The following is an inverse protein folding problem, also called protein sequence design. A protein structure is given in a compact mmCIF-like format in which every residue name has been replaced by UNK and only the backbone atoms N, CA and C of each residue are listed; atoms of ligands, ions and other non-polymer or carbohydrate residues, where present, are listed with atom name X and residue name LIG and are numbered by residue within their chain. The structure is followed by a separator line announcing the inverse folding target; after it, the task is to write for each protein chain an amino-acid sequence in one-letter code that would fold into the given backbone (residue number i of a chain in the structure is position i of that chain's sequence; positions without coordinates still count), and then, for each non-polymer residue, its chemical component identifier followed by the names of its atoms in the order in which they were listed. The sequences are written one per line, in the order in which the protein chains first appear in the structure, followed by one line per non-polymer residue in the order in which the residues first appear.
data_IF_155108046948
#
_entry.id   IF_155108046948
#
_cell.length_a   1.000
_cell.length_b   1.000
_cell.length_c   1.000
_cell.angle_alpha   90.00
_cell.angle_beta   90.00
_cell.angle_gamma   90.00
#
_symmetry.space_group_name_H-M   'P 1'
#
loop_
_entity.id
_entity.type
_entity.pdbx_description
1 polymer ?
#
# COMPACT_ATOMS: atom_id res chain seq x y z
N UNK A 1 -3.46 53.48 2.06
CA UNK A 1 -3.93 52.63 3.31
C UNK A 1 -5.41 52.17 3.10
N UNK A 2 -5.89 52.77 2.16
CA UNK A 2 -7.42 52.04 2.01
C UNK A 2 -7.72 50.49 1.44
N UNK A 3 -6.19 50.98 0.15
CA UNK A 3 -6.49 49.61 -0.60
C UNK A 3 -5.64 48.51 -0.19
N UNK A 4 -4.67 48.57 0.76
CA UNK A 4 -4.20 47.45 1.55
C UNK A 4 -4.93 46.86 2.21
N UNK A 5 -6.26 47.73 3.08
CA UNK A 5 -7.18 47.17 3.86
C UNK A 5 -7.94 45.84 3.38
N UNK A 6 -8.66 46.64 1.73
CA UNK A 6 -9.33 45.90 1.09
C UNK A 6 -8.24 44.44 0.66
N UNK A 7 -6.90 44.96 0.23
CA UNK A 7 -6.87 43.39 -0.19
C UNK A 7 -6.80 42.23 0.91
N UNK A 8 -6.12 42.29 1.56
CA UNK A 8 -5.88 41.48 2.93
C UNK A 8 -7.56 40.83 3.18
N UNK A 9 -8.48 41.86 3.22
CA UNK A 9 -9.76 41.22 2.86
C UNK A 9 -10.06 40.53 2.01
N UNK A 10 -9.73 40.81 0.63
CA UNK A 10 -9.56 39.95 -0.24
C UNK A 10 -9.13 38.27 0.00
N UNK A 11 -7.93 38.64 0.62
CA UNK A 11 -7.48 37.46 0.54
C UNK A 11 -7.72 36.44 1.45
N UNK A 12 -8.55 37.20 2.57
CA UNK A 12 -9.10 36.19 3.94
C UNK A 12 -10.42 35.69 3.61
N UNK A 13 -10.86 36.02 1.98
CA UNK A 13 -12.31 35.92 1.85
C UNK A 13 -11.92 34.84 1.02
N UNK A 14 -10.80 34.92 -0.31
CA UNK A 14 -10.77 33.55 -1.04
C UNK A 14 -9.99 32.73 0.04
N UNK A 15 -9.73 32.86 0.91
CA UNK A 15 -8.97 31.53 1.61
C UNK A 15 -9.91 30.53 2.30
N UNK A 16 -11.03 31.57 2.92
CA UNK A 16 -12.11 31.05 3.43
C UNK A 16 -12.99 30.11 2.06
N UNK A 17 -13.08 30.81 1.06
CA UNK A 17 -13.66 29.82 -0.24
C UNK A 17 -13.00 28.33 -0.16
N UNK A 18 -11.42 28.50 -0.89
CA UNK A 18 -10.82 28.02 -0.60
C UNK A 18 -10.73 26.67 0.10
N UNK A 19 -10.77 26.93 1.44
CA UNK A 19 -11.07 26.20 2.89
C UNK A 19 -12.11 25.16 2.52
N UNK A 20 -13.36 25.85 2.29
CA UNK A 20 -14.27 24.94 2.60
C UNK A 20 -15.08 24.18 1.13
N UNK A 21 -14.50 25.03 0.24
CA UNK A 21 -14.30 23.90 -1.61
C UNK A 21 -13.68 22.43 -1.15
N UNK A 22 -12.23 22.74 -0.55
CA UNK A 22 -11.27 21.65 -0.09
C UNK A 22 -12.09 20.76 0.87
N UNK A 23 -13.02 21.28 1.95
CA UNK A 23 -13.69 20.48 2.43
C UNK A 23 -14.86 20.03 1.97
N UNK A 24 -15.29 20.41 0.93
CA UNK A 24 -16.51 20.00 0.40
C UNK A 24 -16.73 18.97 -0.51
N UNK A 25 -15.15 19.00 -1.37
CA UNK A 25 -14.81 18.77 -2.23
C UNK A 25 -14.37 16.92 -1.99
N UNK A 26 -15.15 16.12 -1.75
CA UNK A 26 -14.67 14.73 -1.75
C UNK A 26 -13.38 14.37 -2.34
N UNK A 27 -12.38 13.71 -1.31
CA UNK A 27 -11.04 13.31 -1.42
C UNK A 27 -11.23 12.58 -2.97
N UNK A 28 -11.07 12.65 -4.07
CA UNK A 28 -10.81 11.89 -4.89
C UNK A 28 -10.31 10.57 -5.18
N UNK A 29 -10.66 9.52 -4.51
CA UNK A 29 -9.92 8.07 -4.37
C UNK A 29 -9.57 7.97 -5.65
N UNK A 30 -8.49 7.69 -5.81
CA UNK A 30 -7.13 7.27 -6.78
C UNK A 30 -7.85 5.86 -6.86
N UNK A 31 -7.91 5.33 -8.12
CA UNK A 31 -8.52 4.15 -8.54
C UNK A 31 -7.40 3.42 -7.95
N UNK A 32 -8.08 3.13 -6.77
CA UNK A 32 -7.07 1.54 -6.20
C UNK A 32 -6.46 0.18 -7.40
N UNK A 33 -5.96 0.35 -7.98
CA UNK A 33 -5.06 -0.94 -8.82
C UNK A 33 -5.93 -2.03 -8.49
N UNK A 34 -6.83 -2.53 -9.99
CA UNK A 34 -7.66 -3.62 -9.03
C UNK A 34 -6.57 -5.14 -8.74
N UNK A 35 -6.78 -5.49 -7.93
CA UNK A 35 -6.01 -6.96 -7.49
C UNK A 35 -5.52 -7.53 -8.44
N UNK A 36 -4.90 -8.45 -8.84
CA UNK A 36 -4.37 -8.97 -10.05
C UNK A 36 -5.21 -10.20 -10.26
N UNK A 37 -6.24 -10.95 -8.80
CA UNK A 37 -7.07 -12.16 -9.22
C UNK A 37 -8.43 -11.26 -9.60
N UNK A 38 -8.66 -10.10 -9.93
CA UNK A 38 -9.83 -9.21 -10.01
C UNK A 38 -10.34 -10.20 -11.57
N UNK A 39 -11.85 -9.83 -11.87
CA UNK A 39 -12.12 -10.47 -12.84
C UNK A 39 -13.85 -9.53 -13.44
N UNK A 40 -14.17 -9.19 -14.44
CA UNK A 40 -15.34 -9.61 -14.30
C UNK A 40 -16.45 -9.63 -14.03
N UNK A 41 -16.41 -11.46 -13.77
CA UNK A 41 -17.41 -11.74 -13.37
C UNK A 41 -17.11 -11.76 -11.67
N UNK A 42 -16.56 -11.22 -11.25
CA UNK A 42 -16.40 -11.16 -9.60
C UNK A 42 -16.92 -9.83 -9.34
N UNK A 43 -16.51 -8.82 -10.86
CA UNK A 43 -17.48 -7.75 -10.73
C UNK A 43 -19.36 -7.46 -11.01
N UNK A 44 -19.60 -7.93 -11.68
CA UNK A 44 -20.65 -8.44 -11.87
C UNK A 44 -21.77 -9.19 -10.68
N UNK A 45 -20.80 -10.07 -9.98
CA UNK A 45 -21.56 -10.85 -8.80
C UNK A 45 -21.41 -9.98 -7.49
N UNK A 46 -20.41 -8.80 -7.31
CA UNK A 46 -20.32 -7.89 -5.98
C UNK A 46 -21.09 -6.94 -6.70
N UNK A 47 -21.58 -6.41 -7.45
CA UNK A 47 -22.70 -5.09 -7.65
C UNK A 47 -23.90 -5.84 -7.74
N UNK A 48 -24.41 -6.87 -7.87
CA UNK A 48 -25.44 -7.94 -7.41
C UNK A 48 -25.73 -8.27 -6.06
N UNK A 49 -24.63 -8.46 -5.78
CA UNK A 49 -24.27 -8.56 -4.00
C UNK A 49 -25.15 -6.96 -3.22
N UNK A 50 -24.22 -5.92 -3.47
CA UNK A 50 -24.35 -4.76 -3.07
C UNK A 50 -25.91 -4.17 -3.33
N UNK A 51 -26.57 -4.66 -4.50
CA UNK A 51 -27.78 -4.05 -4.91
C UNK A 51 -28.85 -5.36 -4.02
N UNK A 52 -28.46 -6.04 -3.75
CA UNK A 52 -29.47 -6.91 -2.44
C UNK A 52 -29.24 -6.19 -1.43
N UNK A 53 -27.80 -5.92 -0.82
CA UNK A 53 -27.58 -5.50 0.43
C UNK A 53 -28.42 -4.31 1.00
N UNK A 54 -28.33 -3.62 -0.56
CA UNK A 54 -29.00 -1.87 -0.61
C UNK A 54 -30.50 -2.28 -0.29
N UNK A 55 -31.18 -3.66 -1.26
CA UNK A 55 -32.02 -3.69 -0.74
C UNK A 55 -32.91 -4.40 0.54
N UNK A 56 -31.91 -4.97 1.39
CA UNK A 56 -32.25 -5.43 2.39
C UNK A 56 -32.21 -4.21 3.22
N UNK A 57 -31.52 -3.22 3.24
CA UNK A 57 -31.00 -2.46 4.53
C UNK A 57 -32.22 -1.53 3.78
N UNK A 58 -32.84 -1.06 3.21
CA UNK A 58 -34.05 -0.46 2.95
C UNK A 58 -35.39 -1.30 3.28
N UNK A 59 -35.63 -2.45 3.43
CA UNK A 59 -36.39 -3.35 3.67
C UNK A 59 -36.55 -3.75 5.47
N UNK A 60 -35.31 -3.69 5.92
CA UNK A 60 -35.29 -3.42 7.45
C UNK A 60 -35.48 -2.05 8.22
N UNK A 61 -35.28 -0.87 6.96
CA UNK A 61 -35.64 0.16 7.66
C UNK A 61 -37.28 0.46 7.11
N UNK A 62 -37.99 0.40 6.35
CA UNK A 62 -39.18 0.10 6.30
C UNK A 62 -40.27 -0.52 7.19
N UNK A 63 -39.70 -0.62 8.42
CA UNK A 63 -40.04 -1.59 9.75
C UNK A 63 -41.75 -1.62 10.02
N UNK A 64 -42.60 -1.81 9.01
CA UNK A 64 -43.84 -1.68 8.91
C UNK A 64 -44.94 -2.33 7.59
N UNK A 65 -43.79 -2.72 6.94
CA UNK A 65 -45.44 -3.00 5.80
C UNK A 65 -44.87 -4.47 5.72
N UNK A 66 -43.89 -4.89 5.49
CA UNK A 66 -43.84 -6.57 5.26
C UNK A 66 -42.83 -7.44 5.77
N UNK A 67 -43.37 -7.96 6.81
CA UNK A 67 -41.78 -8.80 7.24
C UNK A 67 -41.54 -9.92 6.49
N UNK A 68 -42.11 -10.60 5.33
CA UNK A 68 -41.86 -11.26 4.22
C UNK A 68 -40.81 -11.04 3.61
N UNK A 69 -41.28 -9.64 2.87
CA UNK A 69 -40.23 -9.12 1.77
C UNK A 69 -39.24 -9.03 2.49
N UNK A 70 -38.93 -8.44 3.93
CA UNK A 70 -37.63 -8.45 4.44
C UNK A 70 -36.86 -9.67 4.64
N UNK A 71 -37.53 -10.59 5.15
CA UNK A 71 -36.45 -11.84 4.83
C UNK A 71 -36.60 -12.60 3.79
N UNK A 72 -37.40 -12.41 2.79
CA UNK A 72 -36.66 -12.54 1.15
C UNK A 72 -35.29 -11.94 0.49
N UNK A 73 -35.56 -10.43 1.14
CA UNK A 73 -34.25 -9.92 1.12
C UNK A 73 -33.10 -10.07 1.79
N UNK A 74 -33.28 -10.61 2.57
CA UNK A 74 -32.19 -10.96 3.37
C UNK A 74 -31.30 -12.87 3.24
N UNK A 75 -32.29 -13.51 2.27
CA UNK A 75 -32.01 -14.74 1.93
C UNK A 75 -31.91 -14.66 0.82
N UNK A 76 -32.08 -13.95 -0.07
CA UNK A 76 -31.51 -13.47 -1.48
C UNK A 76 -30.17 -12.90 -1.10
N UNK A 77 -29.89 -11.65 -0.52
CA UNK A 77 -28.80 -11.18 -0.23
C UNK A 77 -27.25 -12.92 0.47
N UNK A 78 -27.82 -12.99 1.30
CA UNK A 78 -27.29 -14.43 2.21
C UNK A 78 -26.76 -15.33 0.97
N UNK A 79 -27.80 -15.62 0.10
CA UNK A 79 -27.50 -16.48 -0.99
C UNK A 79 -26.25 -16.24 -1.89
N UNK A 80 -26.80 -14.79 -2.71
CA UNK A 80 -25.59 -14.23 -3.52
C UNK A 80 -23.95 -13.92 -2.65
N UNK A 81 -24.53 -13.49 -1.67
CA UNK A 81 -23.10 -13.09 -0.95
C UNK A 81 -22.23 -14.79 -0.43
N UNK A 82 -23.08 -15.98 -0.15
CA UNK A 82 -21.98 -17.27 -0.87
C UNK A 82 -21.52 -17.38 -1.88
N UNK A 83 -22.37 -16.94 -3.16
CA UNK A 83 -21.89 -17.46 -4.02
C UNK A 83 -20.87 -16.59 -4.65
N UNK A 84 -20.72 -15.41 -4.16
CA UNK A 84 -19.64 -14.21 -4.67
C UNK A 84 -18.44 -14.59 -3.86
N UNK A 85 -18.37 -15.37 -2.32
CA UNK A 85 -17.15 -15.86 -1.30
C UNK A 85 -16.59 -16.75 -2.39
N UNK A 86 -17.59 -17.57 -2.78
CA UNK A 86 -17.04 -19.08 -3.58
C UNK A 86 -16.56 -18.68 -4.68
N UNK A 87 -17.11 -17.54 -5.51
CA UNK A 87 -16.46 -17.19 -7.24
C UNK A 87 -15.01 -16.62 -6.78
N UNK A 88 -15.19 -15.97 -5.64
CA UNK A 88 -13.57 -15.37 -5.00
C UNK A 88 -12.76 -16.52 -4.95
N UNK A 89 -12.82 -17.23 -3.85
CA UNK A 89 -11.91 -18.14 -3.06
C UNK A 89 -11.68 -19.10 -4.51
N UNK A 90 -12.29 -19.61 -5.82
CA UNK A 90 -12.31 -20.24 -7.12
C UNK A 90 -11.35 -19.55 -7.76
N UNK A 91 -11.17 -17.97 -8.07
CA UNK A 91 -10.83 -17.25 -8.91
C UNK A 91 -9.36 -17.25 -8.01
N UNK A 92 -8.94 -16.68 -6.83
CA UNK A 92 -7.88 -16.63 -6.26
C UNK A 92 -7.39 -17.82 -6.27
N UNK A 93 -7.76 -18.63 -6.06
CA UNK A 93 -6.61 -19.71 -5.90
C UNK A 93 -6.10 -20.31 -7.37
N UNK A 94 -7.08 -20.43 -8.65
CA UNK A 94 -6.94 -20.01 -10.04
C UNK A 94 -5.98 -19.06 -10.16
N UNK A 95 -6.26 -18.23 -10.04
CA UNK A 95 -5.21 -17.04 -10.26
C UNK A 95 -3.34 -17.06 -9.72
N UNK A 96 -3.58 -17.83 -8.62
CA UNK A 96 -2.60 -18.32 -7.51
C UNK A 96 -1.91 -19.44 -8.37
N UNK A 97 -1.95 -20.27 -8.67
CA UNK A 97 -1.63 -21.74 -9.50
C UNK A 97 -0.97 -21.18 -10.97
N UNK A 98 -1.69 -20.18 -11.60
CA UNK A 98 -1.00 -19.69 -13.06
C UNK A 98 0.46 -18.86 -12.50
N UNK A 99 -0.26 -17.68 -11.29
CA UNK A 99 1.21 -17.26 -10.77
C UNK A 99 2.26 -18.07 -10.33
N UNK A 100 2.14 -19.36 -9.93
CA UNK A 100 3.64 -19.81 -8.92
C UNK A 100 3.84 -20.82 -10.72
N UNK A 101 3.29 -21.42 -11.38
CA UNK A 101 3.82 -21.87 -12.78
C UNK A 101 4.50 -20.99 -13.59
N UNK A 102 3.40 -19.77 -14.12
CA UNK A 102 4.86 -18.34 -14.24
C UNK A 102 6.03 -18.22 -13.45
N UNK A 103 5.73 -18.10 -12.38
CA UNK A 103 7.38 -17.88 -11.31
C UNK A 103 8.58 -19.13 -11.55
N UNK A 104 7.88 -20.49 -11.24
CA UNK A 104 8.94 -21.36 -11.90
C UNK A 104 9.30 -21.68 -13.33
N UNK A 105 8.56 -20.75 -14.45
CA UNK A 105 9.12 -20.72 -15.36
C UNK A 105 10.05 -19.28 -15.57
N UNK A 106 10.03 -18.31 -14.82
CA UNK A 106 10.61 -17.38 -14.95
C UNK A 106 10.46 -16.58 -14.20
N UNK A 107 11.17 -16.61 -13.14
CA UNK A 107 11.98 -15.64 -11.77
C UNK A 107 11.88 -14.30 -11.75
N UNK A 108 11.83 -13.50 -13.02
CA UNK A 108 11.94 -12.14 -13.14
C UNK A 108 11.05 -11.57 -13.69
N UNK A 109 9.95 -12.82 -14.03
CA UNK A 109 8.87 -11.90 -15.25
C UNK A 109 7.90 -11.21 -14.30
N UNK A 110 6.50 -11.29 -15.05
CA UNK A 110 5.15 -9.80 -14.59
C UNK A 110 5.42 -10.26 -12.82
N UNK A 111 5.14 -11.92 -12.52
CA UNK A 111 4.53 -12.95 -10.96
C UNK A 111 5.43 -11.70 -9.87
N UNK A 112 6.82 -11.68 -10.49
CA UNK A 112 7.86 -11.12 -9.07
C UNK A 112 7.17 -9.74 -9.14
N UNK A 113 7.12 -9.29 -10.32
CA UNK A 113 6.44 -7.54 -9.77
C UNK A 113 5.06 -7.70 -8.97
N UNK A 114 4.09 -8.57 -9.07
CA UNK A 114 3.12 -8.71 -8.43
C UNK A 114 3.17 -9.22 -6.91
N UNK A 115 3.99 -10.14 -7.08
CA UNK A 115 4.57 -10.31 -5.72
C UNK A 115 5.16 -9.27 -5.01
N UNK A 116 6.34 -9.15 -5.25
CA UNK A 116 7.04 -8.04 -4.69
C UNK A 116 6.27 -6.84 -4.39
N UNK A 117 5.22 -6.37 -5.00
CA UNK A 117 4.18 -5.10 -4.76
C UNK A 117 2.96 -5.83 -3.58
N UNK A 118 2.50 -6.72 -3.85
CA UNK A 118 1.80 -7.59 -2.79
C UNK A 118 2.86 -7.34 -1.22
N UNK A 119 3.73 -7.88 -0.92
CA UNK A 119 4.69 -7.66 0.00
C UNK A 119 5.23 -6.69 0.42
N UNK A 120 4.99 -5.57 -0.49
CA UNK A 120 5.48 -3.83 0.16
C UNK A 120 7.51 -3.91 -0.42
N UNK A 121 7.87 -2.87 -0.33
CA UNK A 121 8.72 -2.98 0.08
C UNK A 121 8.78 -3.11 1.42
N UNK A 122 9.49 -4.43 1.81
CA UNK A 122 9.64 -4.64 3.20
C UNK A 122 10.93 -3.87 3.37
N UNK A 123 10.54 -2.85 4.36
CA UNK A 123 11.56 -1.93 4.70
C UNK A 123 13.32 -2.51 4.92
N UNK A 124 14.26 -1.55 4.33
CA UNK A 124 15.31 -2.64 4.03
C UNK A 124 15.86 -2.74 5.10
N UNK A 125 16.19 -3.76 5.29
CA UNK A 125 16.31 -4.58 7.05
C UNK A 125 17.92 -3.52 7.25
N UNK A 126 17.81 -2.27 8.28
CA UNK A 126 18.86 -1.56 8.54
C UNK A 126 20.04 -2.66 9.47
N UNK A 127 20.86 -3.15 8.51
CA UNK A 127 21.88 -3.99 8.39
C UNK A 127 22.14 -2.68 9.27
N UNK A 128 22.87 -3.01 10.55
CA UNK A 128 23.80 -2.30 11.07
C UNK A 128 24.75 -2.34 10.61
N UNK A 129 25.94 -1.11 10.49
CA UNK A 129 27.19 -1.04 9.47
C UNK A 129 28.07 -2.14 10.06
N UNK A 130 28.40 -2.56 11.39
CA UNK A 130 28.77 -4.11 11.57
C UNK A 130 28.42 -5.27 11.21
N UNK A 131 26.99 -5.30 10.74
CA UNK A 131 26.64 -6.46 10.50
C UNK A 131 26.90 -6.72 9.07
N UNK A 132 26.92 -6.16 8.38
CA UNK A 132 27.00 -5.41 7.05
C UNK A 132 28.59 -5.95 6.59
N UNK A 133 29.55 -5.54 7.44
CA UNK A 133 30.85 -5.54 7.08
C UNK A 133 31.33 -7.31 7.59
N UNK A 134 30.63 -7.88 8.65
CA UNK A 134 30.80 -9.79 8.91
C UNK A 134 29.97 -10.39 7.39
N UNK A 135 28.81 -9.45 6.59
CA UNK A 135 28.33 -10.46 5.93
C UNK A 135 28.83 -10.38 4.62
N UNK A 136 29.48 -8.57 4.17
CA UNK A 136 30.90 -8.87 3.07
C UNK A 136 32.10 -9.71 3.47
N UNK A 137 32.63 -9.67 4.50
CA UNK A 137 33.82 -10.66 4.76
C UNK A 137 33.63 -11.78 4.59
N UNK A 138 32.66 -12.35 4.49
CA UNK A 138 32.03 -13.79 4.29
C UNK A 138 31.46 -13.97 2.77
N UNK A 139 31.24 -13.32 1.98
CA UNK A 139 30.44 -13.37 1.04
C UNK A 139 31.56 -12.91 0.10
N UNK A 140 32.03 -12.06 -0.24
CA UNK A 140 33.01 -11.23 -1.11
C UNK A 140 34.87 -11.20 -0.56
N UNK A 141 35.54 -12.16 0.16
CA UNK A 141 36.54 -12.35 0.73
C UNK A 141 37.81 -11.34 -0.23
N UNK A 142 37.67 -12.27 -1.45
CA UNK A 142 38.71 -10.97 -1.75
C UNK A 142 38.50 -9.76 -2.65
N UNK A 143 37.47 -8.90 -2.49
CA UNK A 143 37.23 -7.56 -2.63
C UNK A 143 37.96 -6.54 -1.27
N UNK A 144 38.10 -7.12 -0.14
CA UNK A 144 38.88 -6.77 1.13
C UNK A 144 40.00 -6.26 0.59
N UNK A 145 41.09 -7.21 0.31
CA UNK A 145 42.26 -7.51 -0.34
C UNK A 145 42.74 -6.69 -0.98
N UNK A 146 42.10 -6.46 -2.21
CA UNK A 146 42.26 -5.85 -2.98
C UNK A 146 42.13 -4.34 -2.99
N UNK A 147 41.07 -3.68 -2.18
CA UNK A 147 41.04 -2.49 -1.89
C UNK A 147 41.96 -1.61 -0.91
N UNK A 148 42.96 -2.81 -0.52
CA UNK A 148 44.50 -2.30 0.46
C UNK A 148 43.42 -1.52 1.78
N UNK A 149 42.48 -1.73 2.37
CA UNK A 149 42.03 -1.17 3.65
C UNK A 149 42.30 -2.77 4.59
N UNK A 150 42.84 -3.40 4.46
CA UNK A 150 43.23 -4.56 5.53
C UNK A 150 44.28 -3.97 6.91
N UNK A 151 45.25 -3.18 6.44
CA UNK A 151 45.93 -2.92 7.55
C UNK A 151 45.64 -1.48 8.28
N UNK A 152 44.71 -0.47 8.87
CA UNK A 152 44.51 0.57 9.10
C UNK A 152 43.44 0.76 10.10
N UNK A 153 43.12 -0.63 10.92
CA UNK A 153 42.16 -0.33 12.22
C UNK A 153 42.64 -0.61 13.03
N UNK A 154 43.87 -0.14 13.31
CA UNK A 154 44.90 -0.40 14.81
C UNK A 154 45.34 1.12 15.49
N UNK A 155 45.40 2.05 14.49
CA UNK A 155 46.41 2.87 14.83
C UNK A 155 45.81 4.28 14.14
N UNK A 156 44.39 4.82 14.52
CA UNK A 156 43.60 6.22 14.69
C UNK A 156 43.12 6.42 15.63
N UNK A 157 43.23 6.78 16.74
CA UNK A 157 42.72 7.54 18.13
C UNK A 157 44.38 7.43 19.27
N UNK A 158 45.62 7.95 18.49
CA UNK A 158 46.35 8.83 19.99
C UNK A 158 45.90 10.32 19.42
N UNK A 159 45.66 11.28 20.50
CA UNK A 159 46.00 13.01 19.94
C UNK A 159 47.31 13.28 20.37
N UNK A 160 48.67 13.12 19.55
CA UNK A 160 49.27 14.11 19.46
C UNK A 160 49.44 14.97 20.14
N UNK A 161 49.90 15.47 21.66
CA UNK A 161 49.65 17.01 22.07
C UNK A 161 51.41 17.16 21.91
N UNK A 162 51.90 17.92 20.92
CA UNK A 162 52.46 18.61 20.77
C UNK A 162 53.00 19.36 19.17
N UNK A 163 52.02 20.13 19.21
CA UNK A 163 52.53 21.15 18.26
C UNK A 163 51.42 22.33 18.73
N UNK A 164 51.54 23.20 19.75
CA UNK A 164 51.46 24.82 20.24
C UNK A 164 52.19 25.82 20.67
N UNK A 165 53.38 25.26 20.15
CA UNK A 165 54.63 26.12 20.72
C UNK A 165 55.29 26.42 19.55
N UNK A 166 55.67 27.61 18.47
CA UNK A 166 56.23 28.39 17.90
C UNK A 166 55.87 29.05 16.95
N UNK A 167 55.82 29.83 16.95
CA UNK A 167 55.33 31.31 15.65
C UNK A 167 53.58 31.26 16.16
#
# INVERSE_FOLDING_TARGET
MVEETEAKEHDQYTWLIQAAHRKSTRKQCYTTSTPYWWNENIDKKRKQCNKLRRNQTRAVRSQGENRQAANDAREAHKACKRDLVKTIRDTKWKCWKELRAELDTNIWGNTYSIVTKTFGMLTPYDLSIEKRRKVLGVLFPTSLEKLGLAATAKNVLSPSPALWLMN
#
